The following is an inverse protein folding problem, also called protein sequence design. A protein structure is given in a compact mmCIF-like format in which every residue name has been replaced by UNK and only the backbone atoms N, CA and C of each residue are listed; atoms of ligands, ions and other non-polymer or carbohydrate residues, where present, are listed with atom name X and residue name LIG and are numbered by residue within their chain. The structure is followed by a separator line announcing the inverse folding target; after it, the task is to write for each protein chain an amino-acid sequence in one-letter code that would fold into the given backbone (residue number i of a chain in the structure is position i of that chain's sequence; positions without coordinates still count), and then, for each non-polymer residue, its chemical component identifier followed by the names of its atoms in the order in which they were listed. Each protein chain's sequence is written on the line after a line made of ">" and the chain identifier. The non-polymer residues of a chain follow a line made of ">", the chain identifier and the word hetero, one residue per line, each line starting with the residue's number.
data_IF_956904927436
#
_entry.id   IF_956904927436
#
_cell.length_a   1.000
_cell.length_b   1.000
_cell.length_c   1.000
_cell.angle_alpha   90.00
_cell.angle_beta   90.00
_cell.angle_gamma   90.00
#
_symmetry.space_group_name_H-M   'P 1'
#
loop_
_entity.id
_entity.type
_entity.pdbx_description
1 polymer ?
#
# COMPACT_ATOMS: atom_id res chain seq x y z
N UNK A 1 8.87 18.97 5.21
CA UNK A 1 9.99 18.22 5.55
C UNK A 1 10.30 18.13 3.86
N UNK A 2 12.08 18.52 3.95
CA UNK A 2 12.57 18.51 2.61
C UNK A 2 12.49 17.15 2.20
N UNK A 3 12.72 15.97 2.82
CA UNK A 3 12.68 14.64 2.23
C UNK A 3 11.62 13.79 2.24
N UNK A 4 10.31 14.61 1.84
CA UNK A 4 9.58 14.11 1.53
C UNK A 4 8.70 14.27 -0.05
N UNK A 5 8.55 13.16 -0.51
CA UNK A 5 8.37 12.69 -1.88
C UNK A 5 6.44 12.06 -2.48
N UNK A 6 5.95 12.87 -3.13
CA UNK A 6 4.80 12.07 -3.32
C UNK A 6 5.30 11.29 -4.37
N UNK A 7 4.92 9.86 -4.23
CA UNK A 7 5.23 8.63 -5.00
C UNK A 7 4.20 8.30 -5.96
N UNK A 8 3.79 8.38 -7.12
CA UNK A 8 2.31 7.52 -7.42
C UNK A 8 2.75 6.83 -8.79
N UNK A 9 1.87 5.86 -8.78
CA UNK A 9 1.85 4.36 -9.85
C UNK A 9 0.68 4.54 -10.33
N UNK A 10 0.54 4.20 -11.39
CA UNK A 10 -0.57 4.04 -12.93
C UNK A 10 -0.39 2.80 -13.07
N UNK A 11 -1.55 1.75 -12.81
CA UNK A 11 -2.06 1.05 -13.83
C UNK A 11 -2.56 1.32 -15.24
N UNK A 12 -2.32 0.99 -16.48
CA UNK A 12 -2.95 1.27 -17.81
C UNK A 12 -3.15 0.16 -18.46
N UNK A 13 -4.21 0.36 -19.14
CA UNK A 13 -4.83 -0.69 -19.93
C UNK A 13 -5.42 0.05 -21.40
N UNK A 14 -4.67 -0.09 -22.48
CA UNK A 14 -4.97 0.52 -23.60
C UNK A 14 -5.09 2.14 -23.54
N UNK A 15 -3.73 2.55 -22.88
CA UNK A 15 -3.53 3.86 -22.91
C UNK A 15 -4.44 4.81 -21.71
N UNK A 16 -5.31 3.59 -21.19
CA UNK A 16 -5.94 4.83 -19.58
C UNK A 16 -6.02 3.85 -18.67
N UNK A 17 -5.32 4.78 -17.62
CA UNK A 17 -5.49 4.56 -16.45
C UNK A 17 -6.70 3.83 -15.60
N UNK A 18 -6.48 2.53 -15.08
CA UNK A 18 -7.55 1.79 -14.46
C UNK A 18 -7.42 1.31 -13.00
N UNK A 19 -6.02 2.02 -12.78
CA UNK A 19 -5.87 2.06 -11.78
C UNK A 19 -4.59 2.99 -10.96
N UNK A 20 -4.53 2.86 -9.45
CA UNK A 20 -3.27 3.79 -9.03
C UNK A 20 -2.91 3.60 -7.66
N UNK A 21 -1.76 3.39 -7.59
CA UNK A 21 -0.98 3.63 -5.82
C UNK A 21 -0.28 4.91 -5.50
N UNK A 22 -0.50 5.57 -4.70
CA UNK A 22 -0.23 6.94 -4.11
C UNK A 22 0.26 6.65 -2.99
N UNK A 23 1.80 7.29 -2.67
CA UNK A 23 1.91 7.55 -1.24
C UNK A 23 2.95 8.56 -1.16
N UNK A 24 3.66 8.45 0.04
CA UNK A 24 4.83 9.40 0.70
C UNK A 24 5.87 8.34 0.74
N UNK A 25 7.01 9.11 0.06
CA UNK A 25 8.50 8.52 0.08
C UNK A 25 8.87 9.44 1.01
N UNK A 26 9.29 9.05 2.66
CA UNK A 26 9.75 9.66 3.61
C UNK A 26 11.13 8.94 3.99
N UNK A 27 12.34 9.85 3.57
CA UNK A 27 13.87 8.90 3.73
C UNK A 27 13.43 7.94 3.34
N UNK A 28 13.48 6.87 3.81
CA UNK A 28 13.69 5.28 3.06
C UNK A 28 12.51 4.30 3.48
N UNK A 29 11.80 5.05 3.88
CA UNK A 29 10.06 4.56 4.01
C UNK A 29 9.05 4.98 3.19
N UNK A 30 8.12 4.27 2.41
CA UNK A 30 7.29 4.50 1.37
C UNK A 30 5.74 4.18 3.04
N UNK A 31 5.18 5.43 2.84
CA UNK A 31 4.01 5.49 3.45
C UNK A 31 2.79 5.11 2.34
N UNK A 32 1.59 3.93 2.08
CA UNK A 32 1.10 3.84 1.03
C UNK A 32 -0.16 4.73 1.57
N UNK A 33 -0.76 5.63 0.92
CA UNK A 33 -1.84 6.01 1.36
C UNK A 33 -3.10 5.75 0.56
N UNK A 34 -2.90 5.44 -0.54
CA UNK A 34 -4.24 4.89 -1.24
C UNK A 34 -4.03 3.78 -2.33
N UNK A 35 -4.78 2.59 -2.66
CA UNK A 35 -4.75 2.00 -4.09
C UNK A 35 -5.80 2.06 -4.26
N UNK A 36 -6.34 2.08 -5.37
CA UNK A 36 -7.23 2.16 -6.15
C UNK A 36 -7.92 1.02 -7.57
N UNK A 37 -8.46 0.22 -7.76
CA UNK A 37 -8.75 -0.09 -9.03
C UNK A 37 -9.88 0.66 -9.84
N UNK A 38 -10.35 0.74 -10.59
CA UNK A 38 -11.35 1.26 -11.35
C UNK A 38 -12.37 0.21 -11.47
N UNK A 39 -13.70 0.30 -11.19
CA UNK A 39 -15.43 -0.74 -10.77
C UNK A 39 -14.84 -1.60 -11.70
N UNK A 40 -14.89 -1.70 -13.04
CA UNK A 40 -15.25 -2.49 -14.13
C UNK A 40 -13.99 -3.67 -14.21
N UNK A 41 -12.77 -3.55 -13.68
CA UNK A 41 -11.73 -4.43 -13.30
C UNK A 41 -11.38 -4.95 -11.88
N UNK A 42 -12.10 -4.63 -10.75
CA UNK A 42 -11.87 -4.89 -9.44
C UNK A 42 -12.38 -6.65 -9.75
N UNK A 43 -11.96 -7.25 -8.36
CA UNK A 43 -12.11 -9.10 -8.79
C UNK A 43 -11.67 -9.70 -9.70
N UNK A 44 -10.65 -9.12 -10.39
CA UNK A 44 -9.94 -10.06 -10.93
C UNK A 44 -8.47 -10.00 -10.61
N UNK A 45 -8.41 -10.32 -9.46
CA UNK A 45 -7.01 -10.30 -8.74
C UNK A 45 -6.34 -8.94 -8.95
N UNK A 46 -6.24 -7.59 -10.14
CA UNK A 46 -5.09 -6.95 -10.82
C UNK A 46 -5.02 -6.05 -9.39
N UNK A 47 -6.29 -5.55 -8.00
CA UNK A 47 -5.22 -5.29 -7.45
C UNK A 47 -4.08 -5.34 -6.63
N UNK A 48 -4.09 -7.13 -5.99
CA UNK A 48 -3.07 -7.82 -5.90
C UNK A 48 -1.94 -7.44 -6.72
N UNK A 49 -1.97 -8.04 -8.08
CA UNK A 49 -0.91 -8.00 -8.40
C UNK A 49 -0.02 -6.77 -9.29
N UNK A 50 -1.00 -5.38 -8.92
CA UNK A 50 -0.56 -4.09 -9.19
C UNK A 50 0.20 -3.48 -8.00
N UNK A 51 -0.23 -4.12 -6.91
CA UNK A 51 -0.16 -3.87 -5.88
C UNK A 51 1.63 -4.20 -5.28
N UNK A 52 1.36 -5.61 -5.56
CA UNK A 52 2.61 -6.10 -5.50
C UNK A 52 3.75 -6.12 -6.45
N UNK A 53 3.59 -5.55 -7.84
CA UNK A 53 4.10 -5.20 -8.46
C UNK A 53 4.84 -3.72 -8.08
N UNK A 54 4.26 -2.92 -7.54
CA UNK A 54 4.44 -1.88 -6.72
C UNK A 54 5.58 -1.58 -5.84
N UNK A 55 5.08 -2.65 -4.78
CA UNK A 55 5.95 -2.90 -3.65
C UNK A 55 7.28 -3.52 -4.38
N UNK A 56 7.63 -4.22 -5.47
CA UNK A 56 8.64 -4.86 -5.90
C UNK A 56 9.67 -3.46 -6.74
N UNK A 57 8.99 -2.63 -7.35
CA UNK A 57 9.62 -1.31 -8.01
C UNK A 57 10.33 -0.96 -6.68
N UNK A 58 9.73 -0.53 -5.73
CA UNK A 58 9.99 0.03 -4.11
C UNK A 58 11.69 -0.71 -3.70
N UNK A 59 11.18 -2.11 -3.79
CA UNK A 59 12.40 -2.64 -3.02
C UNK A 59 13.80 -2.41 -3.93
N UNK A 60 13.64 -2.26 -5.58
CA UNK A 60 14.54 -2.23 -6.41
C UNK A 60 15.41 -1.13 -6.35
N UNK A 61 14.01 0.25 -5.27
CA UNK A 61 14.62 1.52 -5.79
C UNK A 61 15.57 1.53 -4.62
N UNK A 62 15.60 0.31 -3.91
CA UNK A 62 15.83 0.45 -2.39
C UNK A 62 15.49 1.43 -1.02
N UNK A 63 13.89 1.18 -1.11
CA UNK A 63 13.75 1.53 -0.41
C UNK A 63 13.38 0.68 1.02
N UNK A 64 13.16 1.18 2.17
CA UNK A 64 13.53 -0.11 3.25
C UNK A 64 12.35 -0.59 4.14
N UNK A 65 11.48 -0.02 3.73
CA UNK A 65 10.20 -0.30 4.07
C UNK A 65 9.25 0.34 3.67
N UNK A 66 7.73 -0.44 3.66
CA UNK A 66 6.37 0.01 3.52
C UNK A 66 5.67 -0.18 4.72
N UNK A 67 4.97 1.07 5.16
CA UNK A 67 3.58 1.40 5.62
C UNK A 67 2.66 1.36 5.64
N UNK A 68 1.61 1.09 5.69
CA UNK A 68 -0.19 1.06 5.57
C UNK A 68 -1.13 1.16 6.76
N UNK A 69 -1.88 2.38 6.99
CA UNK A 69 -2.89 1.74 7.70
C UNK A 69 -3.99 1.69 7.58
N UNK A 70 -4.99 0.77 8.07
CA UNK A 70 -6.02 0.22 6.99
C UNK A 70 -6.70 0.15 8.13
N UNK A 71 -8.64 0.08 7.93
CA UNK A 71 -9.07 -0.25 9.07
C UNK A 71 -9.66 -1.59 9.37
N UNK A 72 -9.69 -1.81 10.64
CA UNK A 72 -9.98 -3.27 11.07
C UNK A 72 -11.11 -3.79 10.74
N UNK A 73 -11.97 -3.15 9.94
CA UNK A 73 -13.10 -3.94 9.48
C UNK A 73 -12.71 -4.22 7.92
N UNK A 74 -11.89 -3.11 6.87
CA UNK A 74 -11.09 -3.65 5.87
C UNK A 74 -10.92 -4.81 5.28
N UNK A 75 -11.78 -5.94 5.42
CA UNK A 75 -10.83 -7.10 5.38
C UNK A 75 -10.04 -7.58 3.53
N UNK A 76 -11.05 -6.85 2.90
CA UNK A 76 -10.18 -7.16 1.36
C UNK A 76 -8.60 -6.40 1.24
N UNK A 77 -8.73 -5.22 2.00
CA UNK A 77 -7.43 -4.64 1.99
C UNK A 77 -6.30 -5.46 2.48
N UNK A 78 -7.24 -5.78 3.59
CA UNK A 78 -6.10 -6.43 4.87
C UNK A 78 -5.17 -7.51 3.78
N UNK A 79 -6.26 -8.29 2.86
CA UNK A 79 -5.89 -9.23 2.51
C UNK A 79 -4.77 -9.54 1.51
N UNK A 80 -4.75 -8.24 0.61
CA UNK A 80 -4.39 -7.36 -0.34
C UNK A 80 -2.68 -7.78 0.39
N UNK A 81 -2.48 -6.67 1.68
CA UNK A 81 -1.52 -6.07 2.12
C UNK A 81 -0.57 -7.47 3.00
N UNK A 82 -1.32 -8.51 3.39
CA UNK A 82 -1.31 -9.43 3.79
C UNK A 82 -0.40 -10.56 3.19
N UNK A 83 -1.03 -10.53 1.56
CA UNK A 83 -0.53 -11.38 -0.01
C UNK A 83 0.63 -10.73 -0.40
N UNK A 84 1.08 -9.48 0.03
CA UNK A 84 2.16 -8.52 -0.31
C UNK A 84 3.17 -8.60 0.67
N UNK A 85 3.11 -9.22 1.43
CA UNK A 85 4.12 -9.60 2.33
C UNK A 85 4.07 -8.33 3.55
N UNK A 86 3.04 -7.74 3.80
CA UNK A 86 2.73 -6.87 4.60
C UNK A 86 2.50 -7.94 6.43
N UNK A 87 2.85 -7.24 7.26
CA UNK A 87 2.51 -7.94 8.93
C UNK A 87 1.85 -6.64 9.33
N UNK A 88 0.66 -6.65 10.32
CA UNK A 88 0.32 -6.45 11.36
C UNK A 88 1.32 -6.13 12.39
N UNK A 89 1.56 -5.01 12.98
CA UNK A 89 2.49 -4.55 14.10
C UNK A 89 1.81 -3.96 15.03
N UNK A 90 1.00 -3.25 15.01
CA UNK A 90 -0.05 -2.11 15.83
C UNK A 90 -1.05 -1.90 15.66
N UNK A 91 -1.68 -1.31 16.41
CA UNK A 91 -3.04 -1.56 16.23
C UNK A 91 -3.25 0.21 16.85
N UNK A 92 -3.72 1.27 16.03
CA UNK A 92 -3.97 2.28 16.47
C UNK A 92 -5.54 2.62 16.59
N UNK A 93 -5.70 2.83 18.26
CA UNK A 93 -7.72 2.63 18.85
C UNK A 93 -7.90 4.32 18.24
N UNK A 94 -9.52 3.82 18.04
CA UNK A 94 -10.15 5.55 17.47
C UNK A 94 -10.08 6.30 16.30
N UNK A 95 -8.82 5.26 15.62
CA UNK A 95 -8.19 6.34 14.41
C UNK A 95 -8.82 6.93 13.85
N UNK A 96 -10.31 6.63 12.90
CA UNK A 96 -10.86 6.42 12.05
C UNK A 96 -11.77 7.95 12.76
N UNK A 97 -12.29 9.15 12.90
CA UNK A 97 -13.11 9.56 13.21
C UNK A 97 -14.51 9.76 13.34
N UNK A 98 -14.89 9.70 12.09
CA UNK A 98 -16.18 9.24 11.66
C UNK A 98 -17.22 8.18 12.30
N UNK A 99 -16.30 6.94 12.38
CA UNK A 99 -17.16 6.25 13.46
C UNK A 99 -16.43 5.43 14.62
N UNK A 100 -15.08 6.40 15.03
CA UNK A 100 -14.27 5.56 15.74
C UNK A 100 -13.41 4.08 15.74
N UNK A 101 -13.58 3.79 14.52
CA UNK A 101 -13.18 2.58 14.00
C UNK A 101 -11.41 2.13 14.09
N UNK A 102 -10.76 1.68 15.36
CA UNK A 102 -9.51 1.09 14.88
C UNK A 102 -8.61 0.78 13.67
N UNK A 103 -7.41 1.32 13.51
CA UNK A 103 -6.85 0.64 12.57
C UNK A 103 -5.37 0.04 12.37
N UNK A 104 -5.46 -0.82 11.89
CA UNK A 104 -4.34 -1.73 11.90
C UNK A 104 -3.34 -1.05 10.93
N UNK A 105 -1.45 -1.04 11.55
CA UNK A 105 -0.48 -0.40 11.24
C UNK A 105 0.15 -1.73 10.86
N UNK A 106 0.22 -1.90 9.75
CA UNK A 106 1.26 -3.09 9.05
C UNK A 106 2.40 -2.80 7.89
N UNK A 107 3.60 -3.36 8.06
CA UNK A 107 4.50 -3.01 7.32
C UNK A 107 4.83 -4.43 6.97
N UNK A 108 5.77 -4.20 5.43
CA UNK A 108 6.68 -4.48 5.00
C UNK A 108 8.16 -4.17 5.34
N UNK A 109 8.99 -4.95 5.41
CA UNK A 109 10.45 -4.64 5.84
C UNK A 109 11.29 -5.41 4.92
N UNK A 110 11.46 -4.05 3.58
CA UNK A 110 12.39 -5.17 2.51
C UNK A 110 13.89 -5.19 2.68
N UNK A 111 14.30 -4.54 3.88
CA UNK A 111 15.87 -4.75 4.60
C UNK A 111 16.33 -6.12 4.79
N UNK A 112 15.25 -6.87 5.34
CA UNK A 112 15.14 -8.27 5.48
C UNK A 112 15.34 -9.21 4.48
N UNK A 113 14.71 -8.67 3.34
CA UNK A 113 14.69 -9.85 2.29
C UNK A 113 15.84 -9.81 1.26
N UNK A 114 15.66 -10.96 0.76
CA UNK A 114 16.65 -11.20 -0.11
C UNK A 114 16.36 -10.83 -1.44
N UNK A 115 16.66 -10.65 -2.18
CA UNK A 115 16.47 -9.65 -4.06
C UNK A 115 17.02 -11.42 -4.65
#
# INVERSE_FOLDING_TARGET
>A
MEHENAEYYGLFNDGQIIGFCGGWLVADEYQVNKIVIDKPHQNKKLGQIFFTYVMQLLKLKGVKKAIVEVRVSNMPAITVYEKSGFTTVDMRKNYYKNNGENAFVMVRDFSNERI
#
